data_IF_383188342950
#
_entry.id   IF_383188342950
#
_cell.length_a   1.000
_cell.length_b   1.000
_cell.length_c   1.000
_cell.angle_alpha   90.00
_cell.angle_beta   90.00
_cell.angle_gamma   90.00
#
_symmetry.space_group_name_H-M   'P 1'
#
loop_
_entity.id
_entity.type
_entity.pdbx_description
1 polymer ?
#
# COMPACT_ATOMS: atom_id res chain seq x y z
N UNK A 1 -103.85 -10.32 -79.55
CA UNK A 1 -105.01 -9.72 -80.11
C UNK A 1 -104.67 -8.21 -80.62
N UNK A 2 -104.82 -8.04 -81.46
CA UNK A 2 -103.50 -6.89 -82.19
C UNK A 2 -104.24 -5.31 -82.00
N UNK A 3 -103.40 -4.80 -80.98
CA UNK A 3 -103.53 -3.38 -80.18
C UNK A 3 -104.20 -2.26 -81.51
N UNK A 4 -104.31 -2.52 -82.74
CA UNK A 4 -104.65 -1.44 -83.79
C UNK A 4 -106.02 -1.31 -83.56
N UNK A 5 -106.67 -2.96 -83.47
CA UNK A 5 -108.28 -3.16 -83.29
C UNK A 5 -108.66 -2.44 -82.27
N UNK A 6 -108.22 -2.40 -81.05
CA UNK A 6 -108.69 -1.83 -80.05
C UNK A 6 -108.46 -0.22 -80.04
N UNK A 7 -107.64 0.26 -80.92
CA UNK A 7 -107.10 1.47 -81.04
C UNK A 7 -108.31 2.30 -81.97
N UNK A 8 -108.79 1.39 -82.94
CA UNK A 8 -109.70 1.90 -83.81
C UNK A 8 -111.15 2.17 -82.84
N UNK A 9 -111.40 1.24 -82.25
CA UNK A 9 -112.79 1.32 -81.46
C UNK A 9 -112.74 2.97 -80.49
N UNK A 10 -111.76 3.08 -79.76
CA UNK A 10 -111.16 4.59 -79.15
C UNK A 10 -111.17 5.35 -80.33
N UNK A 11 -111.75 5.92 -81.74
CA UNK A 11 -111.32 6.81 -82.27
C UNK A 11 -109.75 7.02 -82.70
N UNK A 12 -109.18 6.79 -82.28
CA UNK A 12 -107.63 7.17 -82.09
C UNK A 12 -106.75 6.90 -83.26
N UNK A 13 -107.44 5.98 -84.57
CA UNK A 13 -106.94 5.91 -85.81
C UNK A 13 -108.10 6.59 -86.73
N UNK A 14 -107.66 6.75 -87.96
CA UNK A 14 -108.98 7.23 -88.74
C UNK A 14 -109.55 5.65 -89.41
N UNK A 15 -108.72 4.76 -90.20
CA UNK A 15 -108.76 3.84 -90.55
C UNK A 15 -107.89 2.13 -90.18
N UNK A 16 -108.66 1.13 -90.25
CA UNK A 16 -107.83 -0.05 -90.01
C UNK A 16 -106.58 -0.42 -90.97
N UNK A 17 -106.49 -0.01 -92.20
CA UNK A 17 -105.20 -0.11 -93.53
C UNK A 17 -104.49 1.36 -93.19
N UNK A 18 -104.68 2.47 -92.71
CA UNK A 18 -104.09 3.45 -92.55
C UNK A 18 -102.43 3.75 -91.90
N UNK A 19 -101.52 3.77 -92.79
CA UNK A 19 -100.61 4.56 -92.32
C UNK A 19 -100.75 6.04 -91.40
N UNK A 20 -102.33 6.69 -91.19
CA UNK A 20 -102.41 7.76 -90.62
C UNK A 20 -101.43 8.02 -89.02
N UNK A 21 -100.95 9.12 -88.58
CA UNK A 21 -100.97 9.42 -87.56
C UNK A 21 -101.92 9.49 -86.29
N UNK A 22 -101.32 8.94 -85.31
CA UNK A 22 -102.01 8.52 -84.24
C UNK A 22 -102.90 10.08 -83.75
N UNK A 23 -104.42 9.94 -82.91
CA UNK A 23 -104.76 11.22 -82.62
C UNK A 23 -104.06 12.30 -81.59
N UNK A 24 -103.87 13.22 -81.78
CA UNK A 24 -103.26 14.30 -80.97
C UNK A 24 -104.26 14.96 -80.34
N UNK A 25 -105.48 14.72 -80.30
CA UNK A 25 -106.21 15.56 -79.96
C UNK A 25 -106.86 15.75 -78.34
N UNK A 26 -107.34 16.42 -77.51
CA UNK A 26 -107.31 16.12 -76.59
C UNK A 26 -108.26 15.56 -75.93
N UNK A 27 -109.75 14.85 -76.64
CA UNK A 27 -110.48 13.92 -76.14
C UNK A 27 -109.24 12.33 -76.16
N UNK A 28 -108.81 12.32 -76.65
CA UNK A 28 -108.07 10.92 -76.95
C UNK A 28 -106.65 10.85 -76.61
N UNK A 29 -106.48 11.75 -75.44
CA UNK A 29 -105.55 11.81 -74.39
C UNK A 29 -103.99 12.47 -75.06
N UNK A 30 -104.28 12.62 -76.08
CA UNK A 30 -102.77 13.20 -76.77
C UNK A 30 -102.12 11.98 -76.89
N UNK A 31 -102.58 11.20 -77.34
CA UNK A 31 -102.00 9.89 -77.78
C UNK A 31 -100.25 9.92 -78.49
N UNK A 32 -100.70 10.33 -79.61
CA UNK A 32 -99.36 10.33 -80.42
C UNK A 32 -98.53 10.93 -79.52
N UNK A 33 -98.33 12.46 -78.69
CA UNK A 33 -97.43 13.09 -78.00
C UNK A 33 -97.38 12.12 -76.77
N UNK A 34 -98.00 11.18 -76.78
CA UNK A 34 -97.37 10.37 -75.14
C UNK A 34 -96.49 9.20 -76.04
N UNK A 35 -96.94 8.76 -77.26
CA UNK A 35 -96.25 7.87 -78.01
C UNK A 35 -94.95 7.90 -78.02
N UNK A 36 -94.99 9.71 -78.84
CA UNK A 36 -93.81 9.71 -79.55
C UNK A 36 -92.69 10.49 -78.12
N UNK A 37 -93.21 10.71 -76.99
CA UNK A 37 -92.32 11.04 -75.80
C UNK A 37 -91.69 9.45 -75.08
N UNK A 38 -93.05 8.27 -75.24
CA UNK A 38 -92.38 7.07 -75.18
C UNK A 38 -91.39 6.92 -75.49
N UNK A 39 -91.23 6.85 -77.22
CA UNK A 39 -90.54 6.76 -78.04
C UNK A 39 -88.96 7.67 -77.90
N UNK A 40 -89.06 8.80 -77.73
CA UNK A 40 -87.90 9.68 -77.41
C UNK A 40 -87.61 9.12 -76.19
N UNK A 41 -88.40 8.85 -75.08
CA UNK A 41 -87.65 7.97 -73.97
C UNK A 41 -87.13 6.45 -74.07
N UNK A 42 -87.50 5.97 -75.06
CA UNK A 42 -86.75 4.81 -75.51
C UNK A 42 -85.14 5.12 -76.23
N UNK A 43 -85.44 5.78 -77.06
CA UNK A 43 -84.94 6.26 -77.60
C UNK A 43 -83.23 6.89 -76.70
N UNK A 44 -83.68 7.80 -75.59
CA UNK A 44 -82.90 8.15 -74.58
C UNK A 44 -82.66 7.46 -73.85
N UNK A 45 -83.23 6.11 -73.70
CA UNK A 45 -82.86 4.69 -72.61
C UNK A 45 -82.02 3.68 -73.99
N UNK A 46 -82.16 3.86 -75.01
CA UNK A 46 -81.04 3.23 -75.79
C UNK A 46 -79.57 3.50 -76.00
N UNK A 47 -79.53 4.94 -75.86
CA UNK A 47 -78.68 5.77 -75.82
C UNK A 47 -77.97 5.84 -74.81
N UNK A 48 -78.51 5.82 -73.48
CA UNK A 48 -78.07 5.61 -72.22
C UNK A 48 -77.34 4.23 -72.19
N UNK A 49 -78.04 3.03 -72.71
CA UNK A 49 -77.39 1.87 -72.66
C UNK A 49 -76.25 1.65 -73.19
N UNK A 50 -76.43 1.87 -74.82
CA UNK A 50 -75.01 2.08 -75.56
C UNK A 50 -73.81 3.42 -74.94
N UNK A 51 -74.43 4.03 -74.15
CA UNK A 51 -73.54 5.00 -73.25
C UNK A 51 -72.77 4.15 -71.94
N UNK A 52 -73.47 3.52 -71.45
CA UNK A 52 -72.89 2.65 -70.27
C UNK A 52 -72.26 1.34 -70.92
N UNK A 53 -72.93 0.84 -71.84
CA UNK A 53 -71.65 -0.31 -72.08
C UNK A 53 -70.23 1.05 -73.40
N UNK A 54 -70.52 1.28 -73.59
CA UNK A 54 -69.11 2.07 -73.90
C UNK A 54 -68.23 2.56 -73.33
N UNK A 55 -68.60 3.04 -72.39
CA UNK A 55 -67.82 3.51 -71.22
C UNK A 55 -67.83 2.47 -69.92
N UNK A 56 -68.53 1.32 -69.84
CA UNK A 56 -67.82 0.40 -69.34
C UNK A 56 -68.60 0.66 -67.64
N UNK A 57 -69.52 1.28 -67.62
CA UNK A 57 -69.94 1.38 -66.37
C UNK A 57 -70.12 0.35 -65.24
N UNK A 58 -70.58 -0.79 -65.68
CA UNK A 58 -70.64 -2.14 -64.92
C UNK A 58 -69.43 -2.47 -64.32
N UNK A 59 -68.63 -2.28 -65.11
CA UNK A 59 -67.10 -2.74 -65.20
C UNK A 59 -66.43 -2.18 -64.33
N UNK A 60 -66.65 -0.40 -63.86
CA UNK A 60 -65.91 0.89 -63.13
C UNK A 60 -66.94 0.27 -61.96
N UNK A 61 -68.17 -0.06 -61.85
CA UNK A 61 -68.92 -0.24 -60.55
C UNK A 61 -68.39 -1.48 -60.09
N UNK A 62 -67.69 -2.75 -60.52
CA UNK A 62 -67.05 -3.97 -60.08
C UNK A 62 -66.12 -3.68 -59.79
N UNK A 63 -64.85 -3.18 -60.27
CA UNK A 63 -63.45 -2.55 -59.68
C UNK A 63 -63.48 -1.57 -59.08
N UNK A 64 -64.42 -0.59 -58.42
CA UNK A 64 -64.83 0.35 -57.43
C UNK A 64 -64.86 -0.83 -56.37
N UNK A 65 -65.97 -1.75 -56.28
CA UNK A 65 -66.68 -2.51 -55.26
C UNK A 65 -65.35 -3.13 -54.97
N UNK A 66 -64.04 -4.05 -56.02
CA UNK A 66 -63.14 -4.37 -55.27
C UNK A 66 -62.17 -4.51 -54.71
N UNK A 67 -62.03 -2.51 -55.62
CA UNK A 67 -60.92 -2.17 -54.72
C UNK A 67 -61.01 -1.54 -53.56
N UNK A 68 -62.52 -0.99 -53.14
CA UNK A 68 -62.89 -1.04 -51.65
C UNK A 68 -62.96 -1.86 -50.85
N UNK A 69 -63.08 -3.47 -51.39
CA UNK A 69 -62.78 -4.31 -50.43
C UNK A 69 -61.37 -4.75 -50.03
N UNK A 70 -60.67 -4.55 -51.03
CA UNK A 70 -59.14 -4.73 -51.03
C UNK A 70 -58.55 -3.47 -49.81
N UNK A 71 -59.05 -1.84 -50.32
CA UNK A 71 -58.62 -1.16 -49.19
C UNK A 71 -59.20 -1.86 -47.84
N UNK A 72 -60.36 -2.23 -47.49
CA UNK A 72 -60.88 -2.88 -46.15
C UNK A 72 -59.70 -3.51 -45.86
N UNK A 73 -59.39 -4.86 -46.57
CA UNK A 73 -58.42 -5.47 -46.23
C UNK A 73 -57.56 -5.38 -45.74
N UNK A 74 -56.60 -4.22 -46.40
CA UNK A 74 -55.46 -3.80 -46.09
C UNK A 74 -55.70 -3.47 -44.76
N UNK A 75 -56.54 -2.06 -44.41
CA UNK A 75 -56.82 -1.76 -43.27
C UNK A 75 -56.78 -2.87 -42.03
N UNK A 76 -57.65 -3.86 -42.28
CA UNK A 76 -57.48 -4.94 -40.98
C UNK A 76 -56.31 -4.76 -41.14
N UNK A 77 -55.71 -5.80 -41.74
CA UNK A 77 -53.99 -5.80 -41.50
C UNK A 77 -53.15 -4.87 -40.91
N UNK A 78 -53.35 -4.27 -41.58
CA UNK A 78 -52.53 -2.54 -40.80
C UNK A 78 -53.06 -2.54 -39.36
N UNK A 79 -54.41 -2.26 -39.07
CA UNK A 79 -54.61 -2.41 -37.69
C UNK A 79 -54.18 -3.97 -36.85
N UNK A 80 -54.34 -5.00 -37.42
CA UNK A 80 -53.51 -6.36 -36.83
C UNK A 80 -52.23 -5.97 -36.57
N UNK A 81 -51.56 -5.59 -37.17
CA UNK A 81 -50.23 -5.08 -37.45
C UNK A 81 -50.17 -4.48 -36.50
N UNK A 82 -50.66 -2.97 -36.24
CA UNK A 82 -50.74 -2.23 -34.94
C UNK A 82 -50.71 -3.09 -33.73
N UNK A 83 -52.04 -3.72 -33.91
CA UNK A 83 -52.09 -4.76 -32.10
C UNK A 83 -51.12 -5.18 -31.86
N UNK A 84 -50.32 -5.88 -32.98
CA UNK A 84 -49.42 -6.49 -32.96
C UNK A 84 -47.83 -5.90 -32.64
N UNK A 85 -47.50 -4.87 -32.74
CA UNK A 85 -46.91 -3.97 -32.43
C UNK A 85 -47.04 -3.42 -30.95
N UNK A 86 -48.20 -3.18 -31.05
CA UNK A 86 -48.32 -2.61 -29.20
C UNK A 86 -48.42 -3.77 -28.06
N UNK A 87 -48.43 -4.63 -28.71
CA UNK A 87 -48.11 -6.26 -27.91
C UNK A 87 -47.04 -6.23 -27.48
N UNK A 88 -46.54 -6.43 -28.65
CA UNK A 88 -44.62 -6.53 -28.69
C UNK A 88 -44.27 -5.69 -27.80
N UNK A 89 -44.25 -4.53 -28.02
CA UNK A 89 -44.04 -3.44 -27.10
C UNK A 89 -44.18 -3.62 -25.35
N UNK A 90 -46.05 -4.17 -25.60
CA UNK A 90 -46.05 -4.52 -23.81
C UNK A 90 -45.18 -5.57 -22.99
N UNK A 91 -45.27 -6.93 -23.86
CA UNK A 91 -44.07 -7.69 -23.55
C UNK A 91 -42.61 -7.41 -23.44
N UNK A 92 -42.44 -6.93 -24.33
CA UNK A 92 -40.77 -6.55 -24.74
C UNK A 92 -40.75 -5.97 -23.22
N UNK A 93 -41.55 -4.83 -23.06
CA UNK A 93 -41.39 -3.64 -22.07
C UNK A 93 -42.04 -4.21 -20.51
N UNK A 94 -42.35 -4.99 -20.53
CA UNK A 94 -42.82 -5.94 -19.18
C UNK A 94 -41.92 -6.26 -18.24
N UNK A 95 -41.43 -7.33 -19.28
CA UNK A 95 -40.05 -7.99 -19.20
C UNK A 95 -38.66 -7.37 -18.73
N UNK A 96 -38.34 -6.04 -19.21
CA UNK A 96 -37.41 -5.53 -19.37
C UNK A 96 -37.85 -4.54 -17.87
N UNK A 97 -39.12 -4.10 -17.72
CA UNK A 97 -39.04 -2.75 -16.46
C UNK A 97 -38.50 -3.89 -15.65
N UNK A 98 -39.40 -5.56 -15.07
CA UNK A 98 -39.40 -6.11 -13.84
C UNK A 98 -38.44 -7.08 -14.09
N UNK A 99 -36.99 -6.74 -15.13
CA UNK A 99 -35.44 -7.06 -15.05
C UNK A 99 -34.90 -6.04 -14.17
N UNK A 100 -35.08 -4.14 -14.52
CA UNK A 100 -34.84 -3.33 -14.06
C UNK A 100 -35.43 -3.09 -12.33
N UNK A 101 -36.07 -3.48 -12.40
CA UNK A 101 -36.54 -3.74 -10.74
C UNK A 101 -36.10 -4.74 -10.39
N UNK A 102 -36.16 -6.08 -10.33
CA UNK A 102 -34.69 -7.04 -10.03
C UNK A 102 -33.72 -6.60 -9.81
N UNK A 103 -32.86 -6.03 -10.78
CA UNK A 103 -31.40 -5.59 -10.36
C UNK A 103 -31.42 -4.43 -9.99
N UNK A 104 -32.07 -3.01 -9.65
CA UNK A 104 -32.13 -2.49 -8.87
C UNK A 104 -32.84 -2.29 -7.36
N UNK A 105 -32.99 -3.25 -6.89
CA UNK A 105 -33.50 -3.52 -5.57
C UNK A 105 -31.94 -4.16 -5.02
N UNK A 106 -31.75 -5.34 -5.87
CA UNK A 106 -30.30 -6.11 -5.42
C UNK A 106 -29.58 -5.23 -5.74
N UNK A 107 -29.19 -4.25 -6.30
CA UNK A 107 -28.28 -3.61 -6.28
C UNK A 107 -28.06 -2.75 -4.96
N UNK A 108 -29.26 -1.95 -4.67
CA UNK A 108 -29.37 -1.67 -3.53
C UNK A 108 -29.15 -2.43 -2.11
N UNK A 109 -29.87 -3.58 -1.97
CA UNK A 109 -29.54 -4.57 -1.08
C UNK A 109 -27.86 -4.68 -1.01
N UNK A 110 -26.83 -4.41 -1.82
CA UNK A 110 -25.71 -4.61 -1.81
C UNK A 110 -24.65 -3.56 -1.99
N UNK A 111 -25.08 -2.16 -1.85
CA UNK A 111 -25.03 -0.52 -1.38
C UNK A 111 -23.89 -0.81 -0.60
N UNK A 112 -23.67 -1.61 0.24
CA UNK A 112 -22.28 -1.52 1.33
C UNK A 112 -21.18 -2.40 0.43
N UNK A 113 -21.09 -3.21 -0.27
CA UNK A 113 -20.03 -3.41 -1.09
C UNK A 113 -19.99 -2.28 -1.96
N UNK A 114 -18.46 -1.63 -2.16
CA UNK A 114 -18.21 -0.70 -2.45
C UNK A 114 -16.37 -1.15 -2.71
N UNK A 115 -15.82 -0.87 -4.05
CA UNK A 115 -14.25 -0.98 -4.10
C UNK A 115 -13.55 -0.46 -3.47
N UNK A 116 -13.79 0.71 -2.90
CA UNK A 116 -12.50 1.25 -1.72
C UNK A 116 -12.46 0.25 -0.71
N UNK A 117 -13.28 -0.22 0.07
CA UNK A 117 -13.68 -0.87 1.04
C UNK A 117 -12.71 -2.39 0.67
N UNK A 118 -12.77 -2.84 -0.64
CA UNK A 118 -12.21 -3.96 -0.96
C UNK A 118 -10.85 -3.79 -1.43
N UNK A 119 -10.83 -2.89 -1.88
CA UNK A 119 -8.89 -2.09 -1.97
C UNK A 119 -8.82 -2.50 -0.76
N UNK A 120 -9.15 -1.35 0.27
CA UNK A 120 -8.54 -1.29 2.12
C UNK A 120 -8.48 -2.60 2.13
N UNK A 121 -9.48 -3.21 2.50
CA UNK A 121 -9.13 -4.77 2.86
C UNK A 121 -7.72 -5.59 2.06
N UNK A 122 -8.10 -5.46 0.94
CA UNK A 122 -6.84 -6.40 0.26
C UNK A 122 -5.40 -5.71 0.57
N UNK A 123 -5.05 -4.23 0.50
CA UNK A 123 -3.94 -3.76 0.88
C UNK A 123 -3.56 -3.84 2.18
N UNK A 124 -4.64 -3.93 3.27
CA UNK A 124 -3.93 -3.86 4.60
C UNK A 124 -3.61 -5.71 5.00
N UNK A 125 -4.51 -6.50 4.12
CA UNK A 125 -3.89 -8.03 4.20
C UNK A 125 -2.60 -8.58 3.57
N UNK A 126 -2.70 -7.76 2.43
CA UNK A 126 -0.54 -7.68 2.11
C UNK A 126 0.39 -7.18 2.88
N UNK A 127 -0.02 -6.25 3.49
CA UNK A 127 0.86 -4.81 4.42
C UNK A 127 0.75 -5.90 6.33
N UNK A 128 0.00 -6.36 6.79
CA UNK A 128 0.07 -7.69 7.31
C UNK A 128 1.37 -8.75 7.20
N UNK A 129 0.53 -9.39 5.73
CA UNK A 129 1.73 -10.28 5.33
C UNK A 129 3.18 -9.96 5.67
N UNK A 130 3.14 -8.71 4.94
CA UNK A 130 5.24 -8.30 4.66
C UNK A 130 5.02 -7.69 6.50
N UNK A 131 4.33 -7.33 6.62
CA UNK A 131 4.78 -7.09 8.39
C UNK A 131 4.87 -7.70 9.33
N UNK A 132 4.24 -9.05 9.08
CA UNK A 132 4.54 -10.60 9.77
C UNK A 132 5.92 -11.21 9.57
N UNK A 133 6.20 -11.03 8.29
CA UNK A 133 7.98 -11.13 7.77
C UNK A 133 8.68 -10.54 7.85
N UNK A 134 8.66 -9.28 8.23
CA UNK A 134 9.88 -8.57 8.40
C UNK A 134 9.79 -8.80 9.89
N UNK A 135 8.89 -8.71 10.99
CA UNK A 135 8.36 -8.82 12.60
C UNK A 135 9.86 -10.04 12.61
N UNK A 136 9.52 -11.23 11.91
CA UNK A 136 9.98 -12.32 12.35
C UNK A 136 11.38 -12.32 12.08
N UNK A 137 11.44 -11.51 10.63
CA UNK A 137 13.41 -11.56 10.38
C UNK A 137 13.65 -10.78 11.84
N UNK A 138 13.42 -9.74 12.32
CA UNK A 138 14.22 -8.84 13.17
C UNK A 138 14.31 -10.11 14.27
N UNK A 139 13.23 -10.33 14.64
CA UNK A 139 13.02 -11.60 15.65
C UNK A 139 14.63 -12.62 15.69
N UNK A 140 14.51 -12.91 14.41
CA UNK A 140 15.86 -13.83 13.98
C UNK A 140 17.35 -12.51 14.60
N UNK A 141 17.36 -11.64 13.84
CA UNK A 141 18.26 -11.08 13.70
C UNK A 141 18.06 -10.44 15.77
N UNK A 142 17.20 -10.09 16.62
CA UNK A 142 17.46 -10.13 17.89
C UNK A 142 17.93 -11.14 18.73
N UNK A 143 17.63 -12.25 18.64
CA UNK A 143 17.85 -13.42 19.07
C UNK A 143 19.61 -14.45 18.64
N UNK A 144 20.28 -13.29 17.42
CA UNK A 144 21.38 -13.64 17.01
C UNK A 144 22.12 -12.81 18.16
N UNK A 145 21.75 -11.36 18.25
CA UNK A 145 22.24 -9.79 19.05
C UNK A 145 22.21 -10.75 20.35
N UNK A 146 21.26 -11.09 20.84
CA UNK A 146 21.08 -11.60 22.29
C UNK A 146 22.42 -12.05 22.34
N UNK A 147 22.67 -13.88 21.79
CA UNK A 147 23.43 -14.62 21.99
C UNK A 147 25.21 -14.16 21.65
N UNK A 148 25.31 -13.04 21.02
CA UNK A 148 26.75 -12.45 21.07
C UNK A 148 26.75 -11.26 22.42
N UNK A 149 25.44 -10.95 22.63
CA UNK A 149 25.81 -9.94 23.80
C UNK A 149 26.14 -10.97 25.06
N UNK A 150 25.73 -12.28 25.62
CA UNK A 150 25.34 -12.66 26.43
C UNK A 150 26.72 -13.51 26.49
N UNK A 151 27.73 -13.94 25.14
CA UNK A 151 29.17 -14.61 25.30
C UNK A 151 30.14 -13.06 25.23
N UNK A 152 29.87 -12.06 24.66
CA UNK A 152 30.53 -11.07 25.24
C UNK A 152 30.83 -10.40 26.48
N UNK A 153 29.16 -10.64 27.30
CA UNK A 153 29.11 -10.40 28.89
C UNK A 153 29.76 -11.77 29.63
N UNK A 154 29.50 -12.61 29.12
CA UNK A 154 30.68 -13.71 30.01
C UNK A 154 31.99 -13.61 29.45
N UNK A 155 32.90 -13.54 28.34
CA UNK A 155 33.92 -12.66 28.07
C UNK A 155 34.32 -11.42 29.38
N UNK A 156 33.81 -10.92 28.90
CA UNK A 156 33.52 -9.52 29.95
C UNK A 156 34.05 -10.00 31.36
N UNK A 157 33.05 -10.86 32.06
CA UNK A 157 33.07 -11.35 33.82
C UNK A 157 34.73 -11.90 33.82
N UNK A 158 34.99 -12.47 32.68
CA UNK A 158 36.35 -13.58 32.77
C UNK A 158 37.52 -12.67 32.43
N UNK A 159 37.75 -11.72 32.12
CA UNK A 159 38.64 -10.90 31.91
C UNK A 159 38.33 -9.57 33.16
N UNK A 160 37.18 -9.20 33.82
CA UNK A 160 37.23 -8.47 34.91
C UNK A 160 37.87 -9.27 35.88
N UNK A 161 37.81 -10.58 35.72
CA UNK A 161 38.09 -11.17 37.04
C UNK A 161 39.58 -11.30 36.79
N UNK A 162 40.08 -11.65 35.85
CA UNK A 162 41.78 -11.63 35.87
C UNK A 162 42.42 -10.32 35.81
N UNK A 163 41.79 -9.64 35.57
CA UNK A 163 42.15 -7.75 35.82
C UNK A 163 42.32 -7.56 37.08
N UNK A 164 41.15 -7.83 37.62
CA UNK A 164 41.15 -7.53 39.35
C UNK A 164 42.55 -7.90 39.93
N UNK A 165 43.01 -8.93 40.01
CA UNK A 165 44.44 -9.48 40.43
C UNK A 165 45.33 -8.48 39.82
N UNK A 166 45.95 -8.19 38.67
CA UNK A 166 46.53 -7.33 37.98
C UNK A 166 46.49 -5.66 38.40
N UNK A 167 45.12 -5.19 38.83
CA UNK A 167 45.31 -4.21 39.07
C UNK A 167 45.58 -3.74 40.78
N UNK A 168 44.89 -4.97 41.47
CA UNK A 168 45.85 -4.98 42.78
C UNK A 168 47.08 -4.72 43.14
N UNK A 169 47.98 -5.80 42.26
CA UNK A 169 49.46 -5.71 42.15
C UNK A 169 49.85 -4.43 41.71
N UNK A 170 49.15 -3.53 40.44
CA UNK A 170 49.67 -2.28 40.43
C UNK A 170 49.60 -1.15 41.18
N UNK A 171 48.24 -1.69 42.36
CA UNK A 171 48.25 -0.24 42.98
C UNK A 171 49.11 -1.17 44.38
N UNK A 172 49.72 -2.11 44.94
CA UNK A 172 50.91 -2.08 45.34
C UNK A 172 52.23 -1.59 45.04
N UNK A 173 52.64 -1.80 43.75
CA UNK A 173 53.87 -1.57 42.93
C UNK A 173 53.89 0.08 43.10
N UNK A 174 52.63 0.98 42.48
CA UNK A 174 52.76 2.26 43.20
C UNK A 174 53.05 2.64 44.32
N UNK A 175 52.10 1.93 45.07
CA UNK A 175 52.19 2.69 46.69
C UNK A 175 53.25 2.23 47.30
N UNK A 176 54.18 0.76 47.26
CA UNK A 176 54.80 0.22 48.08
C UNK A 176 56.03 0.78 47.36
N UNK A 177 56.25 0.03 45.76
CA UNK A 177 57.62 0.19 45.68
C UNK A 177 58.39 1.13 45.34
N UNK A 178 57.30 1.60 44.15
CA UNK A 178 57.97 3.53 43.11
C UNK A 178 58.04 4.61 44.21
N UNK A 179 58.07 4.55 45.71
CA UNK A 179 58.22 5.38 46.37
C UNK A 179 59.99 5.02 47.07
N UNK A 180 60.14 3.42 47.19
CA UNK A 180 61.19 3.19 47.19
C UNK A 180 62.35 3.47 46.09
N UNK A 181 62.06 3.07 45.30
CA UNK A 181 62.98 3.55 44.36
C UNK A 181 63.54 4.64 44.07
N UNK A 182 62.16 5.98 43.93
CA UNK A 182 62.68 7.09 44.28
C UNK A 182 63.80 7.76 45.06
N UNK A 183 63.40 6.91 46.41
CA UNK A 183 64.64 7.25 47.61
C UNK A 183 65.54 7.07 47.67
N UNK A 184 65.67 6.03 46.96
CA UNK A 184 66.60 4.94 46.03
C UNK A 184 67.68 6.28 45.14
N UNK A 185 67.09 6.16 44.28
CA UNK A 185 67.51 6.96 42.96
C UNK A 185 68.22 8.43 43.76
N UNK A 186 67.44 9.63 45.04
CA UNK A 186 67.42 10.04 45.32
C UNK A 186 68.84 10.25 46.52
N UNK A 187 69.11 8.67 47.20
CA UNK A 187 70.59 8.95 48.12
C UNK A 187 71.41 8.25 47.19
N UNK A 188 71.00 7.57 45.93
CA UNK A 188 72.07 7.37 45.01
C UNK A 188 73.06 8.72 44.49
N UNK A 189 72.28 9.66 44.01
CA UNK A 189 72.64 11.17 43.66
C UNK A 189 73.61 12.01 45.08
N UNK A 190 73.02 11.74 46.09
CA UNK A 190 73.57 12.34 47.62
C UNK A 190 75.31 11.56 47.31
N UNK A 191 75.13 10.35 47.28
CA UNK A 191 76.33 9.65 47.39
C UNK A 191 77.73 9.54 46.42
N UNK A 192 76.87 10.28 44.79
CA UNK A 192 77.81 10.32 43.94
C UNK A 192 78.60 11.58 44.17
N UNK A 193 77.73 12.71 44.83
CA UNK A 193 78.41 14.17 44.89
C UNK A 193 79.46 13.85 46.34
N UNK A 194 79.24 13.11 47.39
CA UNK A 194 80.25 12.48 48.05
C UNK A 194 81.42 11.65 47.95
N UNK A 195 81.25 11.21 46.95
CA UNK A 195 82.20 10.50 46.10
C UNK A 195 83.14 10.68 44.99
N UNK A 196 82.62 12.07 44.59
CA UNK A 196 83.41 12.82 44.08
C UNK A 196 85.09 13.90 44.65
N UNK A 197 84.19 13.97 46.09
CA UNK A 197 85.18 14.20 47.18
C UNK A 197 86.15 13.37 47.73
N UNK A 198 85.92 11.88 47.82
CA UNK A 198 86.72 10.75 48.27
C UNK A 198 88.32 10.60 47.35
N UNK A 199 88.04 11.08 46.25
CA UNK A 199 89.81 11.05 45.56
C UNK A 199 90.79 12.00 46.05
N UNK A 200 90.04 12.85 46.75
CA UNK A 200 90.84 14.38 47.47
C UNK A 200 90.99 13.73 48.73
N UNK A 201 90.20 13.52 49.63
CA UNK A 201 89.92 12.92 50.88
C UNK A 201 91.36 11.26 51.17
N UNK A 202 91.01 10.48 50.15
CA UNK A 202 92.00 9.26 50.42
C UNK A 202 93.27 9.91 50.00
N UNK A 203 93.49 10.67 49.19
CA UNK A 203 95.25 11.27 48.76
C UNK A 203 95.39 12.19 50.31
N UNK A 204 94.20 13.12 51.20
CA UNK A 204 94.98 13.61 52.48
C UNK A 204 94.81 12.61 53.25
N UNK A 205 94.26 11.18 53.41
CA UNK A 205 94.12 10.68 54.46
C UNK A 205 95.64 9.78 54.16
N UNK A 206 95.79 9.43 52.98
CA UNK A 206 97.54 8.63 52.93
C UNK A 206 98.56 9.58 53.33
N UNK A 207 99.07 10.47 52.80
CA UNK A 207 99.71 12.07 53.04
C UNK A 207 99.61 12.26 54.75
N UNK A 208 98.12 12.34 55.39
CA UNK A 208 98.09 12.44 56.81
C UNK A 208 99.01 11.75 57.25
N UNK A 209 98.43 9.80 57.20
CA UNK A 209 98.98 9.00 58.11
C UNK A 209 100.37 9.08 57.69
N UNK A 210 101.30 9.26 56.74
CA UNK A 210 103.05 9.46 56.68
C UNK A 210 103.03 10.54 57.51
N UNK A 211 102.60 11.49 57.40
CA UNK A 211 103.51 13.05 57.70
C UNK A 211 103.11 12.86 59.49
N UNK A 212 101.61 12.14 59.77
CA UNK A 212 101.92 11.96 61.17
C UNK A 212 102.99 10.52 61.48
N UNK A 213 102.91 9.67 60.87
CA UNK A 213 103.89 8.80 61.40
C UNK A 213 105.13 9.32 61.26
N UNK A 214 105.90 10.01 60.19
CA UNK A 214 107.59 11.02 60.68
C UNK A 214 107.21 11.94 61.65
N UNK A 215 105.91 12.45 62.11
CA UNK A 215 106.18 13.91 62.73
C UNK A 215 106.39 13.26 64.12
N UNK A 216 105.70 11.51 64.12
CA UNK A 216 105.65 10.81 65.49
C UNK A 216 107.13 10.50 65.72
N UNK A 217 107.75 10.33 65.15
CA UNK A 217 109.04 9.56 64.93
C UNK A 217 110.19 10.37 65.48
N UNK A 218 109.74 11.94 64.84
CA UNK A 218 110.47 12.98 64.92
C UNK A 218 110.53 13.02 66.48
N UNK A 219 109.53 13.30 67.20
CA UNK A 219 109.15 13.31 68.67
C UNK A 219 109.97 12.69 69.35
N UNK A 220 110.00 11.25 68.99
CA UNK A 220 110.79 10.40 69.65
C UNK A 220 112.58 10.34 69.77
N UNK A 221 113.19 11.15 68.24
CA UNK A 221 114.58 10.82 67.99
C UNK A 221 114.68 12.79 68.39
N UNK A 222 114.05 13.41 68.41
CA UNK A 222 114.17 15.07 69.09
C UNK A 222 113.47 15.66 68.97
N UNK A 223 112.85 15.40 70.55
CA UNK A 223 111.63 16.34 71.05
C UNK A 223 111.66 17.69 70.97
N UNK A 224 110.89 18.23 70.21
CA UNK A 224 110.88 19.78 69.69
C UNK A 224 109.40 20.50 69.28
N UNK A 225 109.01 21.18 69.80
CA UNK A 225 107.58 21.96 70.13
C UNK A 225 107.34 21.88 68.39
N UNK A 226 108.33 21.93 67.34
CA UNK A 226 107.21 21.72 65.97
C UNK A 226 106.86 20.26 65.59
N UNK A 227 107.50 19.33 66.29
CA UNK A 227 106.63 18.37 65.60
C UNK A 227 105.49 17.36 66.99
N UNK A 228 105.04 18.60 68.14
CA UNK A 228 104.55 17.79 68.34
C UNK A 228 102.87 18.85 67.87
N UNK A 229 103.07 20.12 67.47
CA UNK A 229 102.29 20.86 66.61
C UNK A 229 101.66 19.93 65.18
N UNK A 230 103.22 19.67 64.43
CA UNK A 230 102.67 18.95 63.21
C UNK A 230 101.82 17.64 63.30
N UNK A 231 101.99 17.05 64.51
CA UNK A 231 101.71 15.98 65.02
C UNK A 231 99.94 15.85 65.55
N UNK A 232 99.37 16.72 66.25
CA UNK A 232 98.09 17.28 65.95
C UNK A 232 97.48 17.56 64.81
N UNK A 233 98.10 18.66 64.18
CA UNK A 233 97.63 19.22 62.62
C UNK A 233 97.23 17.69 61.92
N UNK A 234 98.20 16.97 61.97
CA UNK A 234 97.67 15.53 61.00
C UNK A 234 97.11 14.56 61.79
N UNK A 235 96.89 14.84 62.84
CA UNK A 235 95.81 13.65 63.60
C UNK A 235 94.31 14.40 63.60
N UNK A 236 94.38 15.25 63.23
CA UNK A 236 93.23 16.13 62.90
C UNK A 236 92.51 15.67 61.78
N UNK A 237 93.33 16.25 60.49
CA UNK A 237 93.13 15.34 59.05
C UNK A 237 93.21 14.31 59.26
N UNK A 238 93.69 13.09 59.77
CA UNK A 238 93.63 11.77 59.33
C UNK A 238 92.29 11.49 60.62
N UNK A 239 91.36 12.02 61.26
CA UNK A 239 90.43 11.61 62.33
C UNK A 239 89.85 12.13 61.35
N UNK A 240 89.34 13.36 61.15
CA UNK A 240 88.19 14.41 59.62
C UNK A 240 88.28 12.96 58.44
N UNK A 241 89.29 12.90 57.45
CA UNK A 241 89.36 11.96 56.93
C UNK A 241 88.78 10.58 56.58
N UNK A 242 89.62 10.10 57.69
CA UNK A 242 88.69 8.78 58.26
C UNK A 242 87.05 8.58 58.97
N UNK A 243 86.73 9.62 59.52
CA UNK A 243 85.17 9.62 59.92
C UNK A 243 84.46 9.67 58.39
N UNK A 244 84.84 10.64 57.64
CA UNK A 244 84.42 10.46 56.54
C UNK A 244 84.25 9.34 55.58
N UNK A 245 85.53 8.65 55.61
CA UNK A 245 85.84 7.40 54.60
C UNK A 245 84.76 6.39 55.16
N UNK A 246 84.18 6.06 56.58
CA UNK A 246 83.93 5.12 57.60
C UNK A 246 81.65 5.51 57.14
N UNK A 247 81.99 7.42 56.77
CA UNK A 247 80.29 7.45 56.78
C UNK A 247 79.92 7.37 55.19
N UNK A 248 81.00 7.81 54.45
CA UNK A 248 80.54 6.86 53.05
C UNK A 248 80.61 5.34 52.67
N UNK A 249 81.05 5.06 53.49
CA UNK A 249 81.05 3.47 53.52
C UNK A 249 79.90 2.75 54.16
N UNK A 250 79.38 3.45 54.98
CA UNK A 250 78.13 2.85 56.35
C UNK A 250 76.90 3.33 54.95
N UNK A 251 77.08 4.91 54.37
CA UNK A 251 76.15 5.15 53.10
C UNK A 251 75.99 4.03 52.07
N UNK A 252 76.99 3.59 51.63
CA UNK A 252 77.55 3.38 50.68
C UNK A 252 76.39 1.35 50.99
N UNK A 253 77.20 0.79 52.22
CA UNK A 253 76.03 -0.57 52.54
C UNK A 253 74.57 0.00 52.96
N UNK A 254 74.24 1.28 53.42
CA UNK A 254 72.95 0.99 53.44
C UNK A 254 72.32 1.61 52.32
N UNK A 255 72.30 2.27 50.79
CA UNK A 255 72.21 2.38 49.54
C UNK A 255 72.06 0.74 48.90
N UNK A 256 73.09 -0.17 49.58
CA UNK A 256 73.03 -1.41 48.76
C UNK A 256 71.88 -2.39 49.83
N UNK A 257 71.74 -1.99 50.88
CA UNK A 257 70.75 -2.74 51.21
C UNK A 257 69.14 -2.56 51.07
N UNK A 258 69.14 -1.30 50.81
CA UNK A 258 67.87 -0.65 50.27
C UNK A 258 67.68 -1.12 48.87
N UNK A 259 68.50 -1.26 48.08
CA UNK A 259 68.63 -2.00 46.62
C UNK A 259 67.90 -3.03 47.48
N UNK A 260 68.72 -4.05 47.63
CA UNK A 260 68.47 -5.70 48.17
C UNK A 260 66.89 -5.75 48.57
N UNK A 261 66.11 -4.61 49.29
CA UNK A 261 65.19 -4.45 49.89
C UNK A 261 64.20 -4.28 48.55
N UNK A 262 64.15 -3.19 47.64
CA UNK A 262 63.67 -3.06 46.48
C UNK A 262 63.50 -4.09 45.42
N UNK A 263 64.14 -4.97 45.41
CA UNK A 263 65.02 -6.63 44.55
C UNK A 263 63.91 -7.29 45.16
N UNK A 264 63.93 -7.66 46.26
CA UNK A 264 62.98 -8.24 47.60
C UNK A 264 61.96 -8.39 47.35
N UNK A 265 61.00 -6.82 46.77
CA UNK A 265 59.63 -6.57 46.92
C UNK A 265 59.39 -6.82 45.90
N UNK A 266 59.94 -6.44 44.07
CA UNK A 266 59.74 -6.73 43.10
C UNK A 266 59.95 -8.13 42.73
N UNK A 267 60.10 -9.30 43.73
CA UNK A 267 60.43 -10.50 43.25
C UNK A 267 58.72 -10.80 43.31
N UNK A 268 57.97 -10.49 44.59
CA UNK A 268 57.04 -10.97 44.71
C UNK A 268 55.68 -10.33 43.16
N UNK A 269 56.45 -9.76 42.55
CA UNK A 269 55.67 -8.70 41.13
C UNK A 269 55.92 -10.22 40.07
N UNK A 270 57.05 -10.53 40.43
CA UNK A 270 57.69 -11.36 39.09
C UNK A 270 58.71 -10.18 37.95
N UNK A 271 59.75 -9.23 38.59
CA UNK A 271 59.92 -7.79 38.66
C UNK A 271 61.30 -8.30 38.42
N UNK A 272 62.17 -9.25 38.99
CA UNK A 272 63.49 -8.92 39.13
C UNK A 272 64.70 -8.45 38.49
N UNK A 273 65.23 -7.45 38.62
CA UNK A 273 66.46 -7.36 38.11
C UNK A 273 67.75 -7.00 39.24
N UNK A 274 68.83 -6.81 38.15
CA UNK A 274 70.26 -6.74 38.99
C UNK A 274 70.64 -5.42 39.02
N UNK A 275 69.98 -4.83 38.03
CA UNK A 275 70.66 -3.19 38.35
C UNK A 275 69.23 -2.51 38.11
N UNK A 276 69.29 -1.06 38.60
CA UNK A 276 68.09 -0.17 38.62
C UNK A 276 67.67 0.27 37.43
N UNK A 277 68.01 0.18 36.35
CA UNK A 277 68.24 0.43 34.74
C UNK A 277 67.18 -0.85 34.50
N UNK A 278 67.39 -2.26 34.66
CA UNK A 278 66.42 -3.47 34.51
C UNK A 278 65.40 -3.40 35.77
N UNK A 279 65.55 -2.68 36.81
CA UNK A 279 64.29 -2.75 37.58
C UNK A 279 62.95 -1.28 36.98
N UNK A 280 63.72 0.00 36.37
CA UNK A 280 62.60 0.34 35.73
C UNK A 280 62.61 0.19 34.87
N UNK A 281 62.85 -1.00 33.75
CA UNK A 281 62.50 -1.52 32.06
C UNK A 281 61.67 -2.22 32.48
N UNK A 282 61.22 -3.41 33.76
CA UNK A 282 60.32 -4.19 33.76
C UNK A 282 59.23 -3.27 34.74
N UNK A 283 59.53 -2.61 35.44
CA UNK A 283 58.01 -1.80 36.23
C UNK A 283 56.98 -1.02 34.50
N UNK A 284 58.58 -0.35 33.62
CA UNK A 284 57.38 -0.16 32.62
C UNK A 284 57.17 -0.56 31.31
N UNK A 285 57.77 -2.00 31.32
CA UNK A 285 57.04 -3.14 30.73
C UNK A 285 55.48 -3.78 31.27
N UNK A 286 55.51 -3.73 32.70
CA UNK A 286 54.42 -3.86 33.55
C UNK A 286 53.06 -3.01 33.63
N UNK A 287 53.57 -1.57 33.52
CA UNK A 287 52.91 -0.52 33.12
C UNK A 287 51.68 -0.75 31.80
N UNK A 288 53.23 -0.84 30.70
CA UNK A 288 52.39 -0.93 29.96
C UNK A 288 51.44 -2.23 29.32
N UNK A 289 51.62 -3.27 30.22
CA UNK A 289 50.59 -4.78 29.75
C UNK A 289 49.49 -4.20 30.54
N UNK A 290 49.69 -3.10 31.46
CA UNK A 290 48.19 -2.81 32.49
C UNK A 290 47.48 -1.91 31.30
N UNK A 291 48.23 -1.10 31.29
CA UNK A 291 47.32 -0.34 30.11
C UNK A 291 46.68 -1.16 28.58
N UNK A 292 47.77 -2.06 28.41
CA UNK A 292 47.11 -2.82 27.14
C UNK A 292 45.85 -3.79 27.58
N UNK A 293 46.01 -4.42 28.82
CA UNK A 293 44.99 -5.13 29.48
C UNK A 293 43.54 -3.95 29.62
N UNK A 294 43.99 -2.77 30.14
CA UNK A 294 42.47 -2.12 30.58
C UNK A 294 41.97 -1.25 29.45
N UNK A 295 42.50 -1.50 28.11
CA UNK A 295 42.04 -0.95 27.38
C UNK A 295 41.66 -1.75 26.28
N UNK A 296 41.84 -3.46 26.14
CA UNK A 296 40.91 -4.42 25.86
C UNK A 296 39.70 -4.71 26.62
N UNK A 297 39.59 -4.17 27.93
CA UNK A 297 38.67 -4.33 29.17
C UNK A 297 37.28 -3.39 28.48
N UNK A 298 38.15 -2.05 28.19
CA UNK A 298 36.80 -0.89 28.29
C UNK A 298 36.59 -1.43 26.34
N UNK A 299 37.56 -1.77 25.57
CA UNK A 299 36.65 -2.47 24.31
C UNK A 299 35.68 -3.25 24.33
N UNK A 300 36.17 -3.77 25.06
CA UNK A 300 34.88 -5.66 24.88
C UNK A 300 33.65 -4.95 25.85
N UNK A 301 33.78 -3.88 26.90
CA UNK A 301 32.47 -3.13 27.38
C UNK A 301 32.08 -2.04 26.78
N UNK A 302 33.05 -1.76 25.39
CA UNK A 302 32.10 -1.08 24.54
C UNK A 302 31.33 -1.62 23.90
N UNK A 303 32.19 -2.81 23.06
CA UNK A 303 31.17 -3.35 22.49
C UNK A 303 29.75 -4.25 22.88
N UNK A 304 29.79 -4.16 24.05
CA UNK A 304 28.61 -4.92 24.63
C UNK A 304 27.69 -4.09 24.65
N UNK A 305 27.96 -2.21 25.67
CA UNK A 305 27.11 -1.50 25.44
C UNK A 305 26.61 -0.97 24.11
N UNK A 306 27.28 -1.01 22.84
CA UNK A 306 26.90 -1.01 21.71
C UNK A 306 25.61 -1.94 21.20
N UNK A 307 25.77 -3.65 21.61
CA UNK A 307 25.02 -4.33 21.21
C UNK A 307 23.73 -4.44 22.16
N UNK A 308 23.97 -3.75 23.84
CA UNK A 308 22.98 -3.54 24.24
C UNK A 308 21.57 -2.91 23.69
N UNK A 309 22.35 -1.50 23.46
CA UNK A 309 21.74 -0.31 22.16
C UNK A 309 20.78 -0.57 21.02
N UNK A 310 21.57 -1.55 20.47
CA UNK A 310 21.28 -2.00 18.90
C UNK A 310 20.04 -2.69 19.22
N UNK A 311 20.06 -3.74 20.20
CA UNK A 311 18.82 -4.55 20.84
C UNK A 311 17.65 -3.86 20.94
N UNK A 312 18.02 -3.10 22.01
CA UNK A 312 16.76 -1.54 22.41
C UNK A 312 16.08 -1.16 21.16
N UNK A 313 16.99 -0.28 20.36
CA UNK A 313 16.63 -0.20 19.15
C UNK A 313 15.67 -0.65 18.70
N UNK A 314 16.44 -1.74 18.03
CA UNK A 314 15.38 -2.99 17.52
C UNK A 314 14.33 -3.85 17.98
N UNK A 315 14.19 -3.59 19.35
CA UNK A 315 12.60 -3.92 20.09
C UNK A 315 12.17 -3.17 20.39
N UNK A 316 12.42 -1.68 20.54
CA UNK A 316 11.29 -0.60 21.32
C UNK A 316 10.98 0.27 19.51
N UNK A 317 11.69 -0.29 18.90
CA UNK A 317 11.60 1.39 18.04
C UNK A 317 10.96 0.02 16.32
N UNK A 318 11.86 -0.55 16.14
CA UNK A 318 11.56 -1.12 14.87
C UNK A 318 10.42 -2.58 14.89
N UNK A 319 10.94 -3.49 15.82
CA UNK A 319 9.55 -4.27 15.87
C UNK A 319 8.91 -4.02 16.86
N UNK A 320 8.46 -2.75 17.57
CA UNK A 320 7.08 -2.59 18.12
C UNK A 320 6.36 -1.66 17.62
N UNK A 321 7.03 -0.56 16.47
CA UNK A 321 6.27 0.22 14.98
C UNK A 321 5.76 -0.97 14.28
N UNK A 322 6.55 -1.81 14.05
CA UNK A 322 5.50 -2.98 13.03
C UNK A 322 4.58 -4.20 13.69
N UNK A 323 4.78 -3.95 14.98
CA UNK A 323 3.75 -4.70 15.50
C UNK A 323 2.38 -3.83 15.56
N UNK A 324 2.90 -2.41 16.01
CA UNK A 324 1.67 -1.32 15.69
C UNK A 324 0.87 -1.41 14.56
N UNK A 325 1.45 -1.00 13.29
CA UNK A 325 1.10 -1.26 11.83
C UNK A 325 0.69 -2.13 11.74
N UNK A 326 0.89 -3.56 11.95
CA UNK A 326 -0.19 -4.76 11.83
C UNK A 326 -1.28 -5.38 12.30
N UNK A 327 -1.48 -4.17 13.88
CA UNK A 327 -2.42 -3.91 15.04
C UNK A 327 -3.26 -3.05 14.25
N UNK A 328 -2.89 -1.91 13.63
CA UNK A 328 -3.66 -0.62 12.75
C UNK A 328 -4.60 -1.96 11.50
N UNK A 329 -3.85 -2.10 10.99
CA UNK A 329 -4.39 -2.88 9.42
C UNK A 329 -4.97 -3.59 9.93
N UNK A 330 -5.38 -4.81 10.93
CA UNK A 330 -6.50 -6.03 11.66
C UNK A 330 -7.60 -4.67 11.77
N UNK A 331 -7.30 -3.55 12.42
CA UNK A 331 -8.31 -2.60 12.76
C UNK A 331 -9.18 -2.41 11.68
N UNK A 332 -8.46 -1.88 10.97
CA UNK A 332 -9.14 -1.45 9.48
C UNK A 332 -10.25 -2.35 9.03
N UNK A 333 -9.13 -3.78 8.95
CA UNK A 333 -10.03 -4.85 8.21
C UNK A 333 -11.30 -5.19 8.82
N UNK A 334 -11.24 -5.37 10.47
CA UNK A 334 -12.60 -5.61 10.84
C UNK A 334 -13.12 -4.60 11.46
N UNK A 335 -13.22 -3.49 10.85
CA UNK A 335 -14.11 -2.25 10.78
C UNK A 335 -15.36 -2.46 9.26
N UNK A 336 -14.04 -3.14 8.29
CA UNK A 336 -15.12 -3.20 6.92
C UNK A 336 -15.80 -4.57 7.31
N UNK A 337 -15.00 -5.86 7.78
CA UNK A 337 -15.77 -6.80 8.10
C UNK A 337 -17.17 -6.49 8.86
N UNK A 338 -17.13 -5.81 9.77
CA UNK A 338 -18.78 -5.36 10.86
C UNK A 338 -18.91 -4.60 10.12
N UNK A 339 -18.86 -3.95 9.28
CA UNK A 339 -19.68 -2.70 8.26
C UNK A 339 -20.62 -3.85 7.40
N UNK A 340 -19.85 -4.68 6.58
CA UNK A 340 -20.65 -5.54 5.46
C UNK A 340 -21.01 -6.92 6.15
N UNK A 341 -20.92 -7.20 7.30
CA UNK A 341 -20.91 -8.33 8.21
C UNK A 341 -20.77 -9.84 6.78
N UNK A 342 -19.55 -9.66 6.58
CA UNK A 342 -18.73 -10.60 6.18
C UNK A 342 -17.11 -10.48 6.75
N UNK A 343 -17.30 -12.06 6.88
CA UNK A 343 -15.76 -12.68 7.12
C UNK A 343 -14.57 -12.57 6.30
N UNK A 344 -14.72 -12.71 4.85
CA UNK A 344 -13.78 -13.11 4.15
C UNK A 344 -13.42 -12.06 2.76
N UNK A 345 -12.63 -11.80 2.60
CA UNK A 345 -12.68 -10.51 1.07
C UNK A 345 -12.89 -11.17 -0.16
N UNK A 346 -12.87 -12.64 -0.18
CA UNK A 346 -13.33 -13.51 -0.87
C UNK A 346 -14.92 -13.65 -0.97
N UNK A 347 -16.01 -13.73 0.13
CA UNK A 347 -17.15 -13.54 -0.56
C UNK A 347 -17.67 -11.76 -0.37
N UNK A 348 -16.85 -10.82 0.47
CA UNK A 348 -16.70 -9.74 -0.41
C UNK A 348 -17.16 -9.30 -1.52
N UNK A 349 -15.78 -9.99 -2.18
CA UNK A 349 -15.62 -9.80 -3.61
C UNK A 349 -16.49 -10.01 -4.47
N UNK A 350 -16.93 -11.30 -4.12
CA UNK A 350 -18.21 -11.95 -5.04
C UNK A 350 -19.30 -11.07 -4.80
N UNK A 351 -19.81 -10.56 -3.86
CA UNK A 351 -21.14 -9.58 -3.51
C UNK A 351 -20.61 -8.70 -4.08
N UNK A 352 -19.14 -7.75 -4.03
CA UNK A 352 -19.38 -6.49 -5.03
C UNK A 352 -19.38 -6.77 -6.66
N UNK A 353 -18.96 -7.95 -6.97
CA UNK A 353 -19.32 -8.25 -8.45
C UNK A 353 -20.62 -8.58 -8.62
N UNK A 354 -21.26 -8.90 -7.86
CA UNK A 354 -22.79 -9.17 -7.87
C UNK A 354 -23.40 -7.97 -8.17
N UNK A 355 -22.87 -7.16 -7.22
CA UNK A 355 -23.09 -6.05 -7.18
C UNK A 355 -23.01 -4.81 -8.37
N UNK A 356 -22.16 -4.52 -9.08
CA UNK A 356 -21.82 -4.42 -9.92
C UNK A 356 -22.59 -4.90 -11.92
N UNK A 357 -22.66 -6.57 -11.54
CA UNK A 357 -23.41 -6.63 -12.42
C UNK A 357 -25.04 -6.55 -12.39
N UNK A 358 -25.69 -6.07 -11.66
CA UNK A 358 -26.89 -5.87 -11.13
C UNK A 358 -26.79 -4.01 -11.64
N UNK A 359 -26.07 -3.52 -10.97
CA UNK A 359 -26.32 -2.33 -12.22
C UNK A 359 -26.00 -1.92 -13.42
N UNK A 360 -25.16 -2.98 -13.91
CA UNK A 360 -24.85 -3.05 -15.45
C UNK A 360 -25.92 -3.46 -16.31
N UNK A 361 -26.80 -4.83 -15.44
CA UNK A 361 -28.07 -4.66 -15.85
C UNK A 361 -29.34 -3.51 -15.91
N UNK A 362 -29.40 -2.85 -14.76
CA UNK A 362 -30.37 -2.23 -14.48
C UNK A 362 -30.28 -1.07 -15.73
N UNK A 363 -28.97 -0.57 -15.78
CA UNK A 363 -28.57 0.82 -17.01
C UNK A 363 -28.75 0.26 -18.46
N UNK A 364 -28.89 -0.90 -18.64
CA UNK A 364 -28.92 -1.73 -20.03
C UNK A 364 -30.90 -1.78 -20.06
N UNK A 365 -31.58 -2.07 -18.79
CA UNK A 365 -32.75 -2.63 -19.47
C UNK A 365 -33.49 -0.99 -19.13
N UNK A 366 -32.73 0.09 -18.21
CA UNK A 366 -33.50 1.17 -18.30
C UNK A 366 -33.57 2.33 -19.91
N UNK A 367 -32.07 2.32 -19.86
CA UNK A 367 -31.77 2.54 -21.67
C UNK A 367 -33.03 1.63 -22.51
N UNK A 368 -32.98 0.98 -22.08
CA UNK A 368 -34.12 0.07 -23.34
C UNK A 368 -35.18 0.47 -23.26
N UNK A 369 -35.80 0.33 -22.10
CA UNK A 369 -37.00 1.31 -21.55
C UNK A 369 -37.18 2.46 -22.21
N UNK A 370 -36.04 3.07 -22.23
CA UNK A 370 -35.94 4.73 -22.38
C UNK A 370 -36.38 4.64 -24.09
N UNK A 371 -36.08 3.96 -24.77
CA UNK A 371 -36.06 3.23 -26.50
C UNK A 371 -37.38 3.44 -26.53
N UNK A 372 -37.97 2.32 -26.12
CA UNK A 372 -39.19 1.60 -26.01
C UNK A 372 -40.43 2.20 -25.55
N UNK A 373 -40.27 3.25 -24.57
CA UNK A 373 -41.19 3.80 -23.93
C UNK A 373 -41.11 5.63 -23.72
N UNK A 374 -40.34 5.75 -24.09
CA UNK A 374 -39.52 7.19 -23.77
C UNK A 374 -39.44 7.37 -22.29
N UNK A 375 -38.88 8.32 -21.54
CA UNK A 375 -38.46 8.86 -20.63
C UNK A 375 -39.69 10.12 -19.85
N UNK A 376 -39.77 10.37 -18.71
CA UNK A 376 -40.35 11.56 -18.23
C UNK A 376 -40.00 12.63 -17.43
N UNK A 377 -38.56 11.86 -16.76
CA UNK A 377 -37.90 12.52 -15.39
C UNK A 377 -36.42 12.11 -15.19
N UNK A 378 -35.74 13.04 -14.61
CA UNK A 378 -34.18 12.42 -14.44
C UNK A 378 -34.10 11.37 -13.77
N UNK A 379 -34.93 11.58 -12.53
CA UNK A 379 -34.57 10.17 -11.77
C UNK A 379 -35.06 8.80 -12.07
N UNK A 380 -34.48 7.79 -11.89
CA UNK A 380 -34.42 6.04 -12.05
C UNK A 380 -36.23 6.00 -11.65
N UNK A 381 -36.73 6.24 -10.45
CA UNK A 381 -37.51 6.19 -9.69
C UNK A 381 -38.87 6.70 -9.84
N UNK A 382 -38.79 7.83 -11.33
CA UNK A 382 -40.03 8.67 -11.72
C UNK A 382 -40.40 7.65 -13.25
N UNK A 383 -38.92 7.43 -13.07
CA UNK A 383 -38.83 6.96 -14.80
C UNK A 383 -39.58 5.36 -15.04
N UNK A 384 -39.48 4.79 -13.51
CA UNK A 384 -40.13 3.30 -13.34
C UNK A 384 -41.71 3.65 -13.16
N UNK A 385 -42.20 4.49 -12.39
CA UNK A 385 -43.41 4.97 -12.12
C UNK A 385 -44.08 5.16 -13.42
N UNK A 386 -43.78 6.14 -14.18
CA UNK A 386 -44.12 6.06 -15.81
C UNK A 386 -44.30 5.24 -16.47
N UNK A 387 -42.90 4.20 -17.00
CA UNK A 387 -43.19 3.12 -17.28
C UNK A 387 -44.02 1.77 -17.16
N UNK A 388 -44.47 1.88 -15.76
CA UNK A 388 -45.51 0.95 -15.37
C UNK A 388 -47.37 1.75 -16.15
N UNK A 389 -47.07 3.13 -15.62
CA UNK A 389 -48.56 3.64 -16.04
C UNK A 389 -48.44 3.20 -18.10
N UNK A 390 -47.20 3.81 -18.80
CA UNK A 390 -47.47 3.27 -20.00
C UNK A 390 -47.84 1.33 -20.13
N UNK A 391 -47.26 0.78 -19.26
CA UNK A 391 -47.30 -0.57 -20.14
C UNK A 391 -48.66 -0.50 -19.45
N UNK A 392 -49.42 -0.26 -18.01
CA UNK A 392 -51.26 -0.46 -18.10
C UNK A 392 -52.19 -0.25 -19.28
N UNK A 393 -50.99 0.94 -19.76
CA UNK A 393 -52.25 1.41 -21.34
C UNK A 393 -51.94 0.54 -22.51
N UNK A 394 -50.98 -0.53 -22.43
CA UNK A 394 -50.56 -1.52 -23.49
C UNK A 394 -50.96 -2.68 -22.87
N UNK A 395 -51.77 -2.87 -21.42
CA UNK A 395 -52.42 -4.15 -21.49
C UNK A 395 -53.27 -4.79 -22.19
N UNK A 396 -54.11 -3.93 -22.10
CA UNK A 396 -55.52 -3.85 -23.08
C UNK A 396 -54.59 -4.61 -24.42
N UNK A 397 -53.68 -4.72 -25.31
CA UNK A 397 -53.45 -5.64 -26.46
C UNK A 397 -52.93 -6.68 -26.11
N UNK A 398 -52.34 -7.29 -25.03
CA UNK A 398 -51.96 -8.12 -24.50
C UNK A 398 -52.20 -9.53 -25.31
N UNK A 399 -53.42 -9.65 -25.36
CA UNK A 399 -54.14 -11.00 -26.18
C UNK A 399 -54.42 -11.06 -27.42
N UNK A 400 -54.10 -9.77 -28.63
CA UNK A 400 -54.43 -9.23 -29.78
C UNK A 400 -53.30 -9.50 -30.48
N UNK A 401 -54.37 -10.02 -31.92
CA UNK A 401 -53.05 -10.26 -32.84
C UNK A 401 -52.15 -11.38 -32.48
N UNK A 402 -52.37 -11.92 -31.89
CA UNK A 402 -51.54 -12.91 -31.48
C UNK A 402 -50.46 -14.14 -32.73
N UNK A 403 -51.38 -14.45 -33.61
CA UNK A 403 -51.14 -15.07 -34.55
C UNK A 403 -50.35 -14.39 -35.62
N UNK A 404 -50.10 -12.69 -35.19
CA UNK A 404 -48.88 -12.04 -36.32
C UNK A 404 -47.83 -11.54 -35.52
N UNK A 405 -46.99 -11.43 -36.41
CA UNK A 405 -45.50 -11.04 -35.34
C UNK A 405 -45.23 -9.44 -36.18
N UNK A 406 -45.42 -8.48 -35.19
CA UNK A 406 -44.93 -6.96 -35.71
C UNK A 406 -43.89 -7.00 -37.14
N UNK A 407 -43.73 -6.58 -38.01
CA UNK A 407 -43.00 -6.02 -39.16
C UNK A 407 -43.35 -5.04 -39.67
N UNK A 408 -42.20 -3.78 -39.59
CA UNK A 408 -42.28 -2.51 -40.18
C UNK A 408 -42.45 -2.59 -41.20
N UNK A 409 -41.69 -3.45 -42.20
CA UNK A 409 -41.37 -3.18 -43.20
C UNK A 409 -42.99 -3.45 -43.83
N UNK A 410 -43.43 -4.63 -43.54
CA UNK A 410 -44.84 -4.48 -43.84
C UNK A 410 -45.61 -4.04 -43.25
N UNK A 411 -45.98 -2.99 -42.52
CA UNK A 411 -46.86 -1.86 -42.69
C UNK A 411 -46.70 -1.14 -43.64
N UNK A 412 -45.32 -0.93 -43.64
CA UNK A 412 -44.77 0.47 -44.77
C UNK A 412 -45.33 -0.12 -46.23
N UNK A 413 -45.33 -1.30 -46.80
CA UNK A 413 -45.65 -1.82 -47.92
C UNK A 413 -46.99 -2.17 -47.87
N UNK A 414 -48.00 -2.11 -47.02
CA UNK A 414 -49.13 -2.09 -46.67
C UNK A 414 -50.01 -0.73 -46.97
N UNK A 415 -49.17 0.69 -46.45
CA UNK A 415 -49.76 1.50 -46.50
C UNK A 415 -49.64 2.14 -47.90
N UNK A 416 -48.14 1.77 -48.42
CA UNK A 416 -48.32 2.71 -49.96
C UNK A 416 -48.82 1.41 -50.93
N UNK A 417 -48.96 0.51 -50.58
CA UNK A 417 -50.21 0.05 -51.65
C UNK A 417 -51.68 0.23 -51.00
N UNK A 418 -52.19 0.74 -50.07
CA UNK A 418 -53.38 1.65 -49.99
C UNK A 418 -53.84 2.59 -50.52
N UNK A 419 -52.16 3.64 -50.52
CA UNK A 419 -52.38 4.79 -51.44
C UNK A 419 -52.69 4.90 -52.83
N UNK A 420 -51.95 3.89 -53.00
CA UNK A 420 -52.13 3.18 -54.82
C UNK A 420 -52.77 2.48 -55.26
N UNK A 421 -54.35 2.18 -54.75
CA UNK A 421 -55.49 1.76 -54.49
C UNK A 421 -56.45 2.67 -54.35
#
# INVERSE_FOLDING_TARGET
FSIKKKLQELGKLTRADSSASLSNGKECGKIKSRLDKAAGLIEEMDTLEDEVKKEGFDRLEEESIRVKEEKDKIREKIEEFEEAGKREKYEKGKEALRALKRAFVKSKDLEVYNQGDSQLWRDNERDIKTGEKEKEQLLVELNEKERRFQKTSENLKQREQEFHTFKERKKELDNEVKPEIKNYQTKKGELLLKEAKNKFLTFLLAVSTILLGISLLGIIIRPGLLFYLLAILFSISFVVSSIFKLQLKKEKGSLEQLFEGIKLNLSRFALGADDIEGVLFHIQEFEEQYSKKAGELEEIRGEKNLLQSEMEKLKEERIAGIGDKIKSAHRKIEDVKIKAREESLTKYSQKLRLKLKCEKLAKEQESFLKALLGERGESLEENISHWDEELKELEEYKDRARHIKYNERSVVGLEEKGELL
#
